data_IF_043953739502
#
_entry.id   IF_043953739502
#
_cell.length_a   1.000
_cell.length_b   1.000
_cell.length_c   1.000
_cell.angle_alpha   90.00
_cell.angle_beta   90.00
_cell.angle_gamma   90.00
#
_symmetry.space_group_name_H-M   'P 1'
#
loop_
_entity.id
_entity.type
_entity.pdbx_description
1 polymer ?
#
# COMPACT_ATOMS: atom_id res chain seq x y z
N UNK A 1 -0.15 -21.44 -74.36
CA UNK A 1 -0.50 -20.01 -74.64
C UNK A 1 -0.49 -19.71 -73.07
N UNK A 2 0.27 -18.70 -72.02
CA UNK A 2 1.33 -18.60 -72.15
C UNK A 2 1.38 -17.76 -70.91
N UNK A 3 2.79 -17.63 -70.92
CA UNK A 3 3.52 -16.47 -69.67
C UNK A 3 2.46 -15.85 -68.39
N UNK A 4 3.12 -15.85 -67.32
CA UNK A 4 4.71 -15.45 -67.19
C UNK A 4 4.66 -14.68 -65.48
N UNK A 5 6.19 -14.76 -64.93
CA UNK A 5 6.91 -13.31 -64.33
C UNK A 5 6.57 -13.90 -62.53
N UNK A 6 7.60 -14.00 -61.78
CA UNK A 6 8.75 -13.82 -60.66
C UNK A 6 8.46 -12.10 -60.18
N UNK A 7 8.40 -12.38 -58.71
CA UNK A 7 9.34 -11.63 -57.42
C UNK A 7 8.83 -11.01 -55.94
N UNK A 8 9.09 -11.07 -55.36
CA UNK A 8 9.69 -10.52 -54.43
C UNK A 8 9.51 -9.19 -54.17
N UNK A 9 9.20 -8.47 -52.98
CA UNK A 9 9.85 -8.66 -51.22
C UNK A 9 8.93 -7.66 -50.24
N UNK A 10 8.17 -7.46 -49.62
CA UNK A 10 9.12 -6.85 -48.17
C UNK A 10 9.18 -7.40 -46.90
N UNK A 11 9.91 -7.69 -46.05
CA UNK A 11 10.17 -7.70 -44.63
C UNK A 11 9.08 -6.94 -43.65
N UNK A 12 9.07 -7.44 -42.45
CA UNK A 12 9.84 -6.50 -41.29
C UNK A 12 8.69 -7.14 -40.41
N UNK A 13 9.61 -7.33 -38.90
CA UNK A 13 8.15 -7.27 -37.38
C UNK A 13 8.69 -8.31 -36.84
N UNK A 14 10.12 -8.69 -36.33
CA UNK A 14 9.85 -9.05 -35.13
C UNK A 14 8.95 -9.22 -33.56
N UNK A 15 8.21 -9.86 -32.92
CA UNK A 15 7.60 -9.38 -32.02
C UNK A 15 7.11 -10.70 -31.33
N UNK A 16 8.13 -11.43 -30.58
CA UNK A 16 7.62 -12.11 -29.65
C UNK A 16 7.05 -11.18 -28.32
N UNK A 17 5.87 -11.11 -28.17
CA UNK A 17 5.06 -10.60 -27.06
C UNK A 17 4.91 -11.28 -26.17
N UNK A 18 5.52 -11.90 -25.09
CA UNK A 18 5.61 -12.64 -24.35
C UNK A 18 4.47 -11.57 -23.55
N UNK A 19 2.98 -11.80 -23.71
CA UNK A 19 2.47 -11.30 -22.41
C UNK A 19 2.30 -12.55 -21.23
N UNK A 20 3.04 -12.82 -20.74
CA UNK A 20 2.96 -13.60 -19.30
C UNK A 20 2.68 -12.42 -18.59
N UNK A 21 1.03 -12.24 -18.61
CA UNK A 21 -0.10 -12.04 -17.80
C UNK A 21 -0.05 -13.25 -16.72
N UNK A 22 1.07 -13.35 -15.93
CA UNK A 22 0.94 -14.07 -14.94
C UNK A 22 -0.54 -13.54 -13.94
N UNK A 23 -1.24 -14.82 -13.60
CA UNK A 23 -2.68 -13.94 -13.28
C UNK A 23 -2.41 -14.24 -12.16
N UNK A 24 -1.75 -13.37 -11.46
CA UNK A 24 -1.26 -12.83 -10.03
C UNK A 24 -2.50 -13.03 -9.06
N UNK A 25 -2.88 -14.70 -8.62
CA UNK A 25 -4.23 -14.56 -7.70
C UNK A 25 -4.37 -13.05 -6.74
N UNK A 26 -5.68 -13.05 -5.73
CA UNK A 26 -5.51 -11.95 -4.93
C UNK A 26 -4.79 -11.77 -4.13
N UNK A 27 -4.27 -10.13 -4.58
CA UNK A 27 -3.04 -10.03 -3.60
C UNK A 27 -3.15 -10.27 -1.53
N UNK A 28 -4.68 -10.36 -1.35
CA UNK A 28 -5.08 -10.27 -0.25
C UNK A 28 -4.76 -11.67 0.59
N UNK A 29 -4.70 -12.94 -0.26
CA UNK A 29 -4.34 -14.57 0.15
C UNK A 29 -2.89 -14.67 0.07
N UNK A 30 -1.81 -13.78 -0.18
CA UNK A 30 -0.64 -14.03 -0.43
C UNK A 30 -0.38 -13.62 0.89
N UNK A 31 1.00 -14.29 1.47
CA UNK A 31 1.48 -14.44 2.63
C UNK A 31 2.23 -13.15 2.69
N UNK A 32 2.33 -12.16 3.76
CA UNK A 32 2.95 -10.82 4.29
C UNK A 32 4.26 -10.58 3.37
N UNK A 33 5.24 -11.97 3.94
CA UNK A 33 6.86 -11.65 2.72
C UNK A 33 6.56 -11.72 1.21
N UNK A 34 5.48 -12.72 0.57
CA UNK A 34 5.84 -12.39 -0.87
C UNK A 34 5.13 -11.21 -1.16
N UNK A 35 3.78 -10.51 -0.85
CA UNK A 35 3.41 -9.01 -1.06
C UNK A 35 4.54 -8.15 -1.00
N UNK A 36 5.73 -8.76 0.07
CA UNK A 36 6.84 -7.68 0.24
C UNK A 36 7.62 -7.62 -0.54
N UNK A 37 7.99 -8.60 -1.05
CA UNK A 37 9.33 -9.26 -1.76
C UNK A 37 9.03 -8.82 -3.17
N UNK A 38 7.58 -9.32 -3.63
CA UNK A 38 7.31 -9.55 -5.22
C UNK A 38 6.56 -8.50 -5.67
N UNK A 39 5.61 -7.36 -4.49
CA UNK A 39 5.18 -6.41 -5.45
C UNK A 39 5.00 -5.03 -4.54
N UNK A 40 5.11 -4.59 -3.14
CA UNK A 40 5.55 -4.09 -2.71
C UNK A 40 7.28 -3.50 -2.77
N UNK A 41 7.68 -3.85 -2.69
CA UNK A 41 9.34 -3.00 -2.70
C UNK A 41 9.60 -2.76 -4.64
N UNK A 42 9.07 -3.33 -5.15
CA UNK A 42 9.82 -3.12 -6.38
C UNK A 42 8.74 -2.53 -7.10
N UNK A 43 7.36 -2.32 -6.42
CA UNK A 43 6.70 -0.72 -6.80
C UNK A 43 7.08 0.32 -5.91
N UNK A 44 7.50 0.15 -5.00
CA UNK A 44 7.49 1.46 -4.26
C UNK A 44 9.28 2.37 -4.88
N UNK A 45 9.96 1.05 -5.57
CA UNK A 45 11.24 1.47 -5.81
C UNK A 45 11.30 2.12 -7.29
N UNK A 46 10.14 1.51 -8.02
CA UNK A 46 10.19 2.48 -9.73
C UNK A 46 9.35 3.47 -9.31
N UNK A 47 7.68 3.95 -8.32
CA UNK A 47 7.27 4.42 -8.71
C UNK A 47 6.83 5.66 -7.59
N UNK A 48 7.60 4.95 -6.54
CA UNK A 48 7.53 5.59 -5.20
C UNK A 48 5.90 5.36 -4.60
N UNK A 49 4.69 4.56 -5.09
CA UNK A 49 3.74 4.64 -4.28
C UNK A 49 3.52 3.31 -4.82
N UNK A 50 2.55 2.74 -3.85
CA UNK A 50 2.36 1.49 -3.85
C UNK A 50 0.48 1.27 -3.50
N UNK A 51 -0.25 0.58 -4.00
CA UNK A 51 -1.66 0.26 -3.66
C UNK A 51 -1.63 -1.10 -3.32
N UNK A 52 -2.61 -1.42 -2.36
CA UNK A 52 -3.31 -2.68 -1.81
C UNK A 52 -4.07 -2.81 -1.87
N UNK A 53 -5.09 -3.86 -2.03
CA UNK A 53 -6.56 -3.89 -2.47
C UNK A 53 -6.59 -4.47 -1.02
N UNK A 54 -7.75 -4.38 -0.30
CA UNK A 54 -8.44 -5.58 0.31
C UNK A 54 -7.49 -6.54 1.37
N UNK A 55 -6.61 -5.31 1.88
CA UNK A 55 -5.31 -5.40 2.29
C UNK A 55 -5.49 -6.80 4.00
N UNK A 56 -6.73 -5.73 4.62
CA UNK A 56 -7.60 -6.92 5.60
C UNK A 56 -8.10 -7.77 5.47
N UNK A 57 -8.98 -7.90 4.09
CA UNK A 57 -10.49 -8.59 3.93
C UNK A 57 -11.53 -7.53 5.10
N UNK A 58 -12.92 -7.75 4.44
CA UNK A 58 -13.64 -6.88 4.88
C UNK A 58 -14.03 -6.93 6.34
N UNK A 59 -14.35 -8.25 6.85
CA UNK A 59 -15.15 -8.16 8.20
C UNK A 59 -13.89 -8.19 9.06
N UNK A 60 -12.50 -7.91 9.06
CA UNK A 60 -11.59 -7.60 9.88
C UNK A 60 -11.34 -5.66 9.83
N UNK A 61 -11.60 -5.41 8.21
CA UNK A 61 -12.10 -3.76 7.85
C UNK A 61 -12.87 -3.04 8.83
N UNK A 62 -14.35 -4.00 8.84
CA UNK A 62 -15.53 -3.52 9.39
C UNK A 62 -15.20 -3.30 10.93
N UNK A 63 -14.22 -4.07 11.52
CA UNK A 63 -14.00 -4.23 12.78
C UNK A 63 -13.03 -3.18 13.29
N UNK A 64 -12.08 -2.53 12.63
CA UNK A 64 -11.53 -1.76 12.93
C UNK A 64 -11.89 -0.20 12.79
N UNK A 65 -13.08 -0.29 11.58
CA UNK A 65 -13.93 0.43 11.20
C UNK A 65 -14.94 1.59 12.42
N UNK A 66 -15.58 0.10 12.97
CA UNK A 66 -15.98 0.05 14.22
C UNK A 66 -15.47 0.62 15.59
N UNK A 67 -13.71 0.69 15.90
CA UNK A 67 -13.17 0.79 16.91
C UNK A 67 -12.81 2.39 16.57
N UNK A 68 -12.66 3.05 15.33
CA UNK A 68 -12.42 4.02 14.70
C UNK A 68 -13.52 4.64 15.26
N UNK A 69 -14.91 4.53 14.87
CA UNK A 69 -15.82 5.05 14.93
C UNK A 69 -16.32 5.54 16.43
N UNK A 70 -16.08 4.74 17.08
CA UNK A 70 -16.05 4.46 18.65
C UNK A 70 -15.32 5.70 19.35
N UNK A 71 -13.97 5.66 19.01
CA UNK A 71 -13.28 6.51 19.40
C UNK A 71 -13.34 8.28 18.97
N UNK A 72 -13.70 7.92 17.70
CA UNK A 72 -14.48 9.37 17.47
C UNK A 72 -15.79 10.13 18.17
N UNK A 73 -16.49 8.73 18.51
CA UNK A 73 -17.91 9.27 19.28
C UNK A 73 -17.16 9.56 20.78
N UNK A 74 -16.14 8.86 21.25
CA UNK A 74 -15.76 9.39 22.65
C UNK A 74 -15.04 10.15 22.63
N UNK A 75 -14.94 11.22 21.73
CA UNK A 75 -14.42 12.56 21.90
C UNK A 75 -13.16 12.41 21.73
N UNK A 76 -11.92 11.50 21.77
CA UNK A 76 -10.45 11.34 21.59
C UNK A 76 -9.88 11.99 20.28
N UNK A 77 -10.50 12.56 19.80
CA UNK A 77 -10.26 13.25 18.24
C UNK A 77 -10.02 14.43 18.59
N UNK A 78 -8.76 15.10 18.07
CA UNK A 78 -8.41 16.32 18.51
C UNK A 78 -7.76 16.82 16.80
N UNK A 79 -8.07 18.19 16.72
CA UNK A 79 -7.76 19.15 15.15
C UNK A 79 -6.16 18.73 15.00
N UNK A 80 -6.06 18.34 13.83
CA UNK A 80 -4.48 17.75 12.93
C UNK A 80 -3.68 19.26 13.37
N UNK A 81 -2.52 19.46 13.63
CA UNK A 81 -1.35 20.17 13.49
C UNK A 81 -0.44 20.15 12.66
N UNK A 82 -0.02 21.28 11.96
CA UNK A 82 1.04 21.40 11.40
C UNK A 82 2.43 21.53 11.68
N UNK A 83 3.27 20.85 11.36
CA UNK A 83 4.89 20.60 12.07
C UNK A 83 5.10 22.44 12.28
N UNK A 84 5.43 23.39 11.22
CA UNK A 84 5.11 24.53 11.46
C UNK A 84 4.02 25.46 11.23
N UNK A 85 3.87 25.87 12.44
CA UNK A 85 2.53 26.51 13.18
C UNK A 85 2.59 28.19 12.32
N UNK A 86 3.01 28.54 11.42
CA UNK A 86 3.27 29.61 10.69
C UNK A 86 1.59 30.39 10.44
N UNK A 87 0.83 29.25 10.38
CA UNK A 87 -1.07 29.45 9.99
C UNK A 87 -1.42 28.67 11.20
N UNK A 88 -2.69 29.32 11.28
CA UNK A 88 -3.90 28.39 11.88
C UNK A 88 -3.96 26.92 11.41
N UNK A 89 -3.63 25.82 11.57
CA UNK A 89 -3.71 24.63 11.29
C UNK A 89 -4.81 24.40 10.58
N UNK A 90 -6.08 24.68 10.72
CA UNK A 90 -7.38 24.40 10.57
C UNK A 90 -7.19 25.06 9.07
N UNK A 91 -6.81 25.80 8.88
CA UNK A 91 -6.74 26.67 7.01
C UNK A 91 -6.29 25.71 6.47
N UNK A 92 -5.44 24.63 6.60
CA UNK A 92 -4.79 23.39 5.73
C UNK A 92 -5.08 22.55 5.81
N UNK A 93 -5.47 21.94 6.80
CA UNK A 93 -5.99 20.78 7.60
C UNK A 93 -7.31 20.89 8.18
N UNK A 94 -8.47 20.14 7.74
CA UNK A 94 -9.94 20.32 8.65
C UNK A 94 -9.72 18.79 8.81
N UNK A 95 -9.31 17.76 8.85
CA UNK A 95 -8.67 16.64 9.84
C UNK A 95 -8.86 17.15 11.28
N UNK A 96 -9.38 16.08 11.71
CA UNK A 96 -9.67 15.22 13.07
C UNK A 96 -8.57 14.05 13.37
N UNK A 97 -7.96 14.01 14.18
CA UNK A 97 -6.53 12.65 14.24
C UNK A 97 -6.99 12.79 15.96
N UNK A 98 -6.33 11.15 16.01
CA UNK A 98 -6.31 10.61 17.50
C UNK A 98 -4.92 9.47 17.03
N UNK A 99 -3.75 10.02 18.04
CA UNK A 99 -2.58 9.20 18.27
C UNK A 99 -2.99 7.56 19.13
N UNK A 100 -2.66 6.69 18.77
CA UNK A 100 -3.33 5.46 19.19
C UNK A 100 -1.87 4.47 19.05
N UNK A 101 -1.45 3.68 19.91
CA UNK A 101 -0.20 2.36 19.76
C UNK A 101 -1.26 1.00 19.18
N UNK A 102 -2.65 0.76 20.10
CA UNK A 102 -2.87 -0.37 19.17
C UNK A 102 -3.16 -1.28 20.69
N UNK A 103 -2.60 -0.68 21.43
CA UNK A 103 -2.73 -1.47 22.88
C UNK A 103 -3.34 -0.90 23.98
N UNK A 104 -4.12 0.41 23.36
CA UNK A 104 -5.50 0.70 24.40
C UNK A 104 -6.81 -0.40 24.37
N UNK A 105 -7.15 0.00 25.51
CA UNK A 105 -8.53 -0.68 25.53
C UNK A 105 -9.81 -0.07 23.92
N UNK A 106 -10.29 -0.67 23.79
CA UNK A 106 -11.10 -0.62 22.00
C UNK A 106 -9.86 -0.32 21.21
N UNK A 107 -8.73 -0.44 21.31
CA UNK A 107 -8.41 -0.33 19.95
C UNK A 107 -7.49 -1.64 19.57
N UNK A 108 -7.97 -2.90 19.80
CA UNK A 108 -7.11 -4.28 19.88
C UNK A 108 -7.75 -4.46 18.08
N UNK A 109 -8.22 -4.23 17.37
CA UNK A 109 -8.12 -4.15 15.71
C UNK A 109 -7.56 -3.44 15.24
N UNK A 110 -7.16 -2.47 15.68
CA UNK A 110 -6.75 -1.40 15.32
C UNK A 110 -4.94 -1.68 15.55
N UNK A 111 -4.74 -2.46 16.15
CA UNK A 111 -3.50 -3.00 17.06
C UNK A 111 -3.12 -3.97 15.56
N UNK A 112 -4.32 -4.84 15.63
CA UNK A 112 -4.00 -6.07 14.80
C UNK A 112 -3.27 -5.43 13.04
N UNK A 113 -4.41 -4.20 12.61
CA UNK A 113 -3.98 -3.75 11.59
C UNK A 113 -2.66 -2.94 11.24
N UNK A 114 -2.27 -2.49 12.21
CA UNK A 114 -0.47 -1.83 12.39
C UNK A 114 0.22 -3.40 12.96
N UNK A 115 0.35 -4.23 13.88
CA UNK A 115 1.00 -5.22 13.36
C UNK A 115 1.02 -6.13 11.62
N UNK A 116 0.25 -5.78 10.98
CA UNK A 116 -0.06 -6.30 9.70
C UNK A 116 1.09 -5.53 8.98
N UNK A 117 0.77 -4.15 9.20
CA UNK A 117 1.71 -3.31 8.22
C UNK A 117 3.07 -3.92 8.80
N UNK A 118 3.54 -3.94 10.02
CA UNK A 118 4.71 -3.70 10.38
C UNK A 118 5.39 -5.24 9.88
N UNK A 119 4.82 -6.21 9.98
CA UNK A 119 5.19 -7.01 9.08
C UNK A 119 5.47 -7.07 7.87
N UNK A 120 4.97 -6.19 7.10
CA UNK A 120 4.92 -5.70 5.70
C UNK A 120 6.30 -5.35 5.63
N UNK A 121 6.47 -4.08 6.35
CA UNK A 121 7.45 -3.29 6.76
C UNK A 121 9.28 -4.33 6.36
N UNK A 122 8.34 -5.31 7.78
CA UNK A 122 9.61 -5.91 8.17
C UNK A 122 10.43 -6.21 6.83
N UNK A 123 9.39 -7.23 6.16
CA UNK A 123 9.62 -8.29 5.09
C UNK A 123 10.44 -7.68 3.87
N UNK A 124 10.44 -5.96 3.89
CA UNK A 124 10.67 -4.65 2.95
C UNK A 124 12.02 -4.08 3.66
N UNK A 125 12.72 -4.82 4.54
CA UNK A 125 14.02 -4.37 5.04
C UNK A 125 15.03 -4.37 4.12
N UNK A 126 15.88 -3.04 3.57
CA UNK A 126 17.05 -3.07 2.48
C UNK A 126 16.59 -3.04 1.29
N UNK A 127 15.15 -2.94 0.83
CA UNK A 127 14.66 -2.57 -0.05
C UNK A 127 13.36 -1.73 -0.47
N UNK A 128 13.48 -0.72 0.51
CA UNK A 128 12.60 0.81 0.22
C UNK A 128 14.25 1.41 0.10
N UNK A 129 14.57 1.21 -0.83
CA UNK A 129 16.05 1.99 -1.11
C UNK A 129 16.93 1.73 -0.19
N UNK A 130 17.54 3.59 0.01
CA UNK A 130 18.55 3.08 1.51
C UNK A 130 18.10 3.03 2.51
N UNK A 131 16.93 3.25 3.24
CA UNK A 131 16.61 3.10 4.11
C UNK A 131 16.51 2.14 5.25
N UNK A 132 16.96 2.45 6.27
CA UNK A 132 16.72 1.20 7.65
C UNK A 132 15.82 1.24 8.24
N UNK A 133 14.57 0.78 8.40
CA UNK A 133 13.35 1.33 8.87
C UNK A 133 13.34 -0.09 10.08
N UNK A 134 13.60 0.97 11.44
CA UNK A 134 14.17 -0.22 12.90
C UNK A 134 12.62 -0.50 13.69
N UNK A 135 11.44 0.38 13.36
CA UNK A 135 10.01 -0.13 13.83
C UNK A 135 9.35 1.31 13.38
N UNK A 136 8.02 1.28 14.54
CA UNK A 136 7.08 2.46 14.65
C UNK A 136 7.47 3.27 15.69
N UNK A 137 7.04 4.66 15.62
CA UNK A 137 6.91 5.38 16.67
C UNK A 137 5.72 5.83 16.90
N UNK A 138 4.59 6.44 17.73
CA UNK A 138 3.74 7.12 18.18
C UNK A 138 3.99 8.71 18.13
N UNK A 139 3.33 9.67 17.78
CA UNK A 139 3.64 11.08 17.60
C UNK A 139 2.55 11.30 18.97
N UNK A 140 3.72 12.14 19.84
CA UNK A 140 2.75 12.52 21.17
C UNK A 140 2.84 14.39 20.69
#
# INVERSE_FOLDING_TARGET
SGDGATREDDDDGGGRGDTSSRQLGPLHRRPPRELALHYLSPCMEKHGICVVDRFLGAALGDSVLAQVCSLHAGGRFRDGQLVSPRRDSAVIRGDKIAWVEGREPECDMIGVLLSRMDELILHCQGRLGRYSINGRTKVM
#
